data_IF_584968391886
#
_entry.id   IF_584968391886
#
_cell.length_a   1.000
_cell.length_b   1.000
_cell.length_c   1.000
_cell.angle_alpha   90.00
_cell.angle_beta   90.00
_cell.angle_gamma   90.00
#
_symmetry.space_group_name_H-M   'P 1'
#
loop_
_entity.id
_entity.type
_entity.pdbx_description
1 polymer ?
#
# COMPACT_ATOMS: atom_id res chain seq x y z
N UNK A 1 68.98 -6.91 91.69
CA UNK A 1 67.73 -6.38 91.52
C UNK A 1 67.27 -5.64 90.38
N UNK A 2 66.24 -6.44 89.58
CA UNK A 2 65.85 -5.92 88.70
C UNK A 2 64.45 -5.01 88.83
N UNK A 3 64.46 -4.01 87.62
CA UNK A 3 62.81 -3.69 87.66
C UNK A 3 62.76 -3.29 86.29
N UNK A 4 62.49 -3.96 85.54
CA UNK A 4 61.85 -2.98 84.25
C UNK A 4 60.82 -2.02 83.95
N UNK A 5 60.52 -0.85 83.22
CA UNK A 5 59.57 -0.77 82.39
C UNK A 5 59.47 0.40 81.10
N UNK A 6 59.29 -0.02 80.65
CA UNK A 6 57.49 -0.08 79.50
C UNK A 6 57.81 1.56 78.51
N UNK A 7 58.19 1.53 77.46
CA UNK A 7 57.74 2.49 76.43
C UNK A 7 56.20 3.10 76.06
N UNK A 8 56.62 4.69 76.38
CA UNK A 8 55.68 5.55 75.98
C UNK A 8 55.48 6.73 74.78
N UNK A 9 55.79 5.61 73.56
CA UNK A 9 56.34 6.59 72.57
C UNK A 9 54.77 6.66 71.72
N UNK A 10 53.74 5.50 71.76
CA UNK A 10 52.79 5.52 71.09
C UNK A 10 51.61 6.17 71.09
N UNK A 11 51.02 7.39 71.89
CA UNK A 11 49.51 7.85 72.16
C UNK A 11 49.67 9.44 71.63
N UNK A 12 50.83 9.96 71.78
CA UNK A 12 50.77 10.96 71.13
C UNK A 12 50.46 11.63 69.58
N UNK A 13 51.04 10.36 68.50
CA UNK A 13 51.57 9.97 66.87
C UNK A 13 50.37 9.76 66.48
N UNK A 14 49.47 8.79 67.43
CA UNK A 14 47.96 8.31 66.98
C UNK A 14 47.01 9.33 66.97
N UNK A 15 46.55 9.98 68.57
CA UNK A 15 45.64 11.50 68.31
C UNK A 15 46.28 12.38 67.25
N UNK A 16 47.87 12.35 66.63
CA UNK A 16 47.55 13.70 65.24
C UNK A 16 47.05 12.88 64.15
N UNK A 17 47.52 11.98 64.07
CA UNK A 17 47.28 10.85 62.82
C UNK A 17 45.58 10.63 62.74
N UNK A 18 45.23 10.55 63.78
CA UNK A 18 43.47 10.80 63.63
C UNK A 18 43.10 11.99 64.04
N UNK A 19 43.37 13.42 64.06
CA UNK A 19 43.37 14.57 63.76
C UNK A 19 43.43 15.11 62.36
N UNK A 20 44.71 14.25 61.88
CA UNK A 20 44.60 14.68 60.32
C UNK A 20 43.87 13.76 59.65
N UNK A 21 43.74 12.44 59.73
CA UNK A 21 42.27 11.61 59.19
C UNK A 21 40.79 12.65 59.43
N UNK A 22 40.43 13.02 60.04
CA UNK A 22 39.38 13.64 60.23
C UNK A 22 39.53 15.07 59.64
N UNK A 23 40.45 15.53 59.27
CA UNK A 23 40.65 16.38 58.10
C UNK A 23 40.74 16.64 56.94
N UNK A 24 41.68 15.46 56.86
CA UNK A 24 41.21 14.88 55.08
C UNK A 24 39.88 14.24 54.99
N UNK A 25 39.24 13.79 55.91
CA UNK A 25 37.65 13.24 55.62
C UNK A 25 37.05 14.43 55.51
N UNK A 26 36.90 15.59 56.37
CA UNK A 26 36.00 16.70 55.88
C UNK A 26 36.27 17.33 54.50
N UNK A 27 38.06 17.42 54.35
CA UNK A 27 38.12 17.81 52.92
C UNK A 27 37.27 17.22 51.99
N UNK A 28 37.19 15.67 51.84
CA UNK A 28 37.15 14.76 50.77
C UNK A 28 35.16 15.19 50.83
N UNK A 29 34.80 15.13 51.57
CA UNK A 29 32.93 15.30 51.81
C UNK A 29 33.03 16.94 51.62
N UNK A 30 33.62 17.66 51.63
CA UNK A 30 33.46 19.37 51.25
C UNK A 30 33.48 18.89 49.43
N UNK A 31 34.65 18.35 48.87
CA UNK A 31 35.06 18.22 47.65
C UNK A 31 34.13 17.70 46.78
N UNK A 32 33.31 16.44 47.43
CA UNK A 32 32.35 15.46 47.02
C UNK A 32 31.10 16.41 46.68
N UNK A 33 30.86 17.44 48.12
CA UNK A 33 29.60 17.88 47.71
C UNK A 33 29.74 19.14 46.68
N UNK A 34 31.01 19.88 46.36
CA UNK A 34 31.36 20.44 45.33
C UNK A 34 31.26 19.89 43.92
N UNK A 35 31.54 18.85 43.81
CA UNK A 35 31.41 17.97 42.48
C UNK A 35 29.99 17.79 42.38
N UNK A 36 29.17 17.40 43.61
CA UNK A 36 27.98 17.47 43.26
C UNK A 36 26.80 18.77 43.08
N UNK A 37 27.10 19.38 43.56
CA UNK A 37 26.72 20.85 42.54
C UNK A 37 26.88 21.38 41.89
N UNK A 38 28.10 20.84 41.18
CA UNK A 38 28.79 20.95 39.99
C UNK A 38 28.21 20.43 39.24
N UNK A 39 28.10 19.11 39.65
CA UNK A 39 27.05 17.92 38.54
C UNK A 39 25.63 18.74 37.90
N UNK A 40 24.86 18.60 39.17
CA UNK A 40 23.51 19.38 39.58
C UNK A 40 23.21 20.24 38.57
N UNK A 41 24.14 21.57 38.99
CA UNK A 41 24.12 22.69 38.16
C UNK A 41 24.52 22.72 36.92
N UNK A 42 25.67 21.98 35.84
CA UNK A 42 25.98 21.21 34.68
C UNK A 42 24.51 20.65 34.35
N UNK A 43 24.37 19.42 35.27
CA UNK A 43 23.11 18.78 34.73
C UNK A 43 21.49 19.99 33.97
N UNK A 44 21.45 21.19 35.00
CA UNK A 44 20.23 21.34 34.88
C UNK A 44 20.47 22.50 33.76
N UNK A 45 21.73 23.15 33.82
CA UNK A 45 22.18 23.84 32.37
C UNK A 45 21.71 23.07 30.84
N UNK A 46 22.54 21.65 30.99
CA UNK A 46 21.87 20.55 30.29
C UNK A 46 21.04 20.29 30.14
N UNK A 47 19.87 20.56 30.48
CA UNK A 47 18.57 20.21 30.39
C UNK A 47 18.01 21.44 29.94
N UNK A 48 18.42 23.19 30.31
CA UNK A 48 17.74 24.33 29.54
C UNK A 48 18.25 24.05 28.30
N UNK A 49 19.48 23.73 27.87
CA UNK A 49 19.97 23.86 26.36
C UNK A 49 19.52 22.90 25.84
N UNK A 50 19.45 21.72 26.53
CA UNK A 50 19.23 20.38 25.65
C UNK A 50 17.83 20.56 25.20
N UNK A 51 16.67 20.82 25.56
CA UNK A 51 15.15 21.58 25.25
C UNK A 51 15.65 22.48 24.02
N UNK A 52 16.20 23.40 23.51
CA UNK A 52 16.50 24.12 22.86
C UNK A 52 17.29 23.55 21.90
N UNK A 53 18.41 22.77 22.12
CA UNK A 53 18.56 22.02 21.05
C UNK A 53 17.80 21.08 20.22
N UNK A 54 17.13 20.27 21.48
CA UNK A 54 15.72 19.39 20.60
C UNK A 54 15.10 20.29 19.79
N UNK A 55 14.08 21.28 20.37
CA UNK A 55 13.37 22.24 19.29
C UNK A 55 14.05 22.94 18.25
N UNK A 56 15.51 23.03 18.03
CA UNK A 56 16.08 23.15 17.06
C UNK A 56 16.20 22.02 15.74
N UNK A 57 16.23 20.83 16.79
CA UNK A 57 16.34 19.91 15.67
C UNK A 57 14.71 19.24 15.30
N UNK A 58 14.30 19.17 16.54
CA UNK A 58 12.54 19.35 15.37
C UNK A 58 12.23 20.28 14.53
N UNK A 59 12.47 21.57 14.59
CA UNK A 59 12.22 21.84 13.44
C UNK A 59 13.22 22.09 11.84
N UNK A 60 14.10 21.41 12.21
CA UNK A 60 15.15 21.08 10.97
C UNK A 60 14.26 19.53 10.87
N UNK A 61 13.75 18.99 11.62
CA UNK A 61 13.45 17.62 10.55
C UNK A 61 11.94 17.97 10.29
N UNK A 62 11.41 18.65 10.64
CA UNK A 62 9.98 19.26 10.37
C UNK A 62 10.44 19.63 8.91
N UNK A 63 11.31 20.80 8.86
CA UNK A 63 11.83 21.20 7.46
C UNK A 63 12.05 20.33 6.36
N UNK A 64 12.91 19.19 7.14
CA UNK A 64 13.88 17.85 5.98
C UNK A 64 12.24 16.99 5.75
N UNK A 65 11.74 17.25 6.22
CA UNK A 65 10.54 16.41 6.34
C UNK A 65 9.75 16.51 5.13
N UNK A 66 9.12 18.28 5.38
CA UNK A 66 8.68 19.14 3.90
C UNK A 66 9.14 19.26 3.00
N UNK A 67 10.56 19.11 2.78
CA UNK A 67 11.27 19.32 1.74
C UNK A 67 10.75 18.26 1.14
N UNK A 68 11.55 17.05 1.49
CA UNK A 68 11.71 15.38 1.24
C UNK A 68 10.01 14.87 1.15
N UNK A 69 8.71 15.13 1.50
CA UNK A 69 7.41 15.13 1.32
C UNK A 69 7.37 15.98 -0.53
N UNK A 70 7.41 17.66 -0.38
CA UNK A 70 7.07 18.03 -1.73
C UNK A 70 7.95 17.31 -2.82
N UNK A 71 9.51 16.85 -2.52
CA UNK A 71 10.31 16.51 -3.85
C UNK A 71 9.77 15.01 -3.95
N UNK A 72 9.44 14.14 -2.84
CA UNK A 72 8.57 13.18 -3.02
C UNK A 72 7.52 12.90 -3.46
N UNK A 73 6.64 14.21 -3.59
CA UNK A 73 5.18 14.07 -4.32
C UNK A 73 5.51 14.62 -5.85
N UNK A 74 6.14 15.55 -6.20
CA UNK A 74 6.67 15.69 -7.54
C UNK A 74 7.25 14.33 -8.64
N UNK A 75 8.20 13.52 -7.74
CA UNK A 75 8.71 12.29 -8.36
C UNK A 75 7.43 11.13 -8.39
N UNK A 76 6.53 10.95 -7.32
CA UNK A 76 5.54 10.48 -7.19
C UNK A 76 4.49 10.64 -8.06
N UNK A 77 3.96 11.75 -8.23
CA UNK A 77 3.21 11.99 -9.42
C UNK A 77 3.82 11.80 -11.07
N UNK A 78 4.94 12.11 -11.18
CA UNK A 78 5.66 11.61 -12.38
C UNK A 78 5.70 10.48 -12.75
N UNK A 79 5.49 9.41 -11.72
CA UNK A 79 5.94 7.94 -11.72
C UNK A 79 4.55 7.17 -11.42
N UNK A 80 3.53 8.16 -10.99
CA UNK A 80 2.46 7.71 -10.98
C UNK A 80 1.45 7.56 -12.29
N UNK A 81 2.04 8.69 -13.09
CA UNK A 81 1.41 9.27 -14.46
C UNK A 81 2.02 7.80 -15.38
N UNK A 82 3.39 7.65 -15.24
CA UNK A 82 3.84 6.44 -15.98
C UNK A 82 3.40 5.05 -15.71
N UNK A 83 3.31 5.00 -14.68
CA UNK A 83 2.24 4.16 -14.32
C UNK A 83 1.33 3.35 -14.97
N UNK A 84 0.19 4.35 -14.52
CA UNK A 84 -1.33 5.00 -15.21
C UNK A 84 -1.22 4.34 -16.51
N UNK A 85 -0.20 5.13 -17.25
CA UNK A 85 -0.08 5.34 -18.98
C UNK A 85 0.46 3.19 -19.25
N UNK A 86 1.41 2.89 -18.10
CA UNK A 86 1.32 1.48 -18.25
C UNK A 86 0.18 0.55 -18.26
N UNK A 87 -0.21 1.11 -17.05
CA UNK A 87 -1.65 -0.34 -16.53
C UNK A 87 -2.33 0.28 -17.71
N UNK A 88 -3.17 1.39 -18.15
CA UNK A 88 -3.89 1.59 -19.23
C UNK A 88 -3.47 0.39 -20.84
N UNK A 89 -1.68 0.61 -21.47
CA UNK A 89 -1.55 -0.19 -22.20
C UNK A 89 -0.91 -2.04 -22.29
N UNK A 90 -1.27 -2.08 -20.36
CA UNK A 90 -1.78 -3.76 -20.22
C UNK A 90 -2.97 -3.97 -20.13
N UNK A 91 -3.95 -3.26 -19.97
CA UNK A 91 -5.29 -3.33 -20.24
C UNK A 91 -5.63 -3.67 -21.69
N UNK A 92 -5.64 -3.14 -22.29
CA UNK A 92 -5.45 -2.65 -23.42
C UNK A 92 -5.32 -3.99 -24.12
N UNK A 93 -3.94 -4.39 -24.28
CA UNK A 93 -3.27 -5.76 -24.80
C UNK A 93 -4.09 -7.31 -23.46
N UNK A 94 -3.89 -6.68 -22.98
CA UNK A 94 -5.18 -8.29 -22.23
C UNK A 94 -6.35 -8.18 -22.79
N UNK A 95 -7.09 -7.01 -22.80
CA UNK A 95 -8.71 -7.30 -23.99
C UNK A 95 -8.43 -7.93 -24.94
N UNK A 96 -7.62 -7.51 -25.74
CA UNK A 96 -7.83 -7.97 -26.97
C UNK A 96 -7.13 -9.58 -27.16
N UNK A 97 -6.15 -9.95 -25.79
CA UNK A 97 -6.66 -11.54 -25.28
C UNK A 97 -7.21 -11.67 -24.82
N UNK A 98 -7.76 -11.35 -24.42
CA UNK A 98 -9.60 -11.93 -23.71
C UNK A 98 -10.60 -11.96 -24.99
N UNK A 99 -10.85 -11.17 -25.73
CA UNK A 99 -11.78 -11.53 -26.79
C UNK A 99 -11.42 -12.99 -27.71
N UNK A 100 -10.05 -12.98 -27.47
CA UNK A 100 -9.35 -13.88 -28.60
C UNK A 100 -9.64 -15.30 -27.59
N UNK A 101 -9.57 -15.32 -26.31
CA UNK A 101 -10.04 -16.34 -25.58
C UNK A 101 -11.58 -16.66 -25.60
N UNK A 102 -11.72 -15.53 -25.38
CA UNK A 102 -13.56 -16.22 -25.40
C UNK A 102 -14.02 -16.50 -27.20
N UNK A 103 -13.48 -16.28 -28.31
CA UNK A 103 -13.26 -16.78 -29.45
C UNK A 103 -13.22 -18.57 -29.37
N UNK A 104 -11.98 -18.31 -28.91
CA UNK A 104 -10.97 -20.01 -28.39
C UNK A 104 -12.10 -21.13 -27.45
N UNK A 105 -12.84 -19.87 -27.03
CA UNK A 105 -13.90 -20.38 -25.54
C UNK A 105 -15.20 -20.93 -26.58
N UNK A 106 -15.63 -20.36 -27.24
CA UNK A 106 -16.91 -20.32 -28.04
C UNK A 106 -16.59 -21.56 -28.93
N UNK A 107 -15.57 -21.53 -29.69
CA UNK A 107 -15.39 -22.84 -30.53
C UNK A 107 -15.34 -23.62 -29.51
N UNK A 108 -14.63 -23.97 -28.41
CA UNK A 108 -14.58 -25.29 -27.54
C UNK A 108 -16.22 -25.88 -27.04
N UNK A 109 -16.93 -24.58 -26.87
CA UNK A 109 -18.47 -24.63 -26.06
C UNK A 109 -19.15 -25.43 -27.40
N UNK A 110 -18.91 -24.73 -29.12
CA UNK A 110 -19.90 -25.15 -29.83
C UNK A 110 -19.00 -26.89 -30.35
N UNK A 111 -17.75 -27.33 -30.21
CA UNK A 111 -17.45 -27.95 -30.59
C UNK A 111 -17.96 -29.25 -29.61
N UNK A 112 -17.87 -29.13 -28.71
CA UNK A 112 -18.21 -30.20 -27.37
C UNK A 112 -20.17 -30.17 -27.44
N UNK A 113 -20.89 -29.02 -27.67
CA UNK A 113 -22.37 -29.08 -27.70
C UNK A 113 -22.25 -29.87 -29.32
N UNK A 114 -21.81 -30.06 -30.30
CA UNK A 114 -21.91 -30.23 -31.73
C UNK A 114 -22.06 -32.12 -30.92
N UNK A 115 -20.43 -32.53 -30.32
CA UNK A 115 -20.38 -33.56 -29.70
C UNK A 115 -21.64 -34.12 -29.14
N UNK A 116 -22.01 -33.54 -28.24
CA UNK A 116 -23.65 -34.46 -27.46
C UNK A 116 -24.72 -33.82 -28.55
N UNK A 117 -24.09 -34.00 -29.80
CA UNK A 117 -25.57 -33.99 -30.57
C UNK A 117 -26.72 -32.37 -30.91
N UNK A 118 -26.29 -31.26 -30.27
CA UNK A 118 -26.93 -29.98 -29.85
C UNK A 118 -26.96 -29.24 -31.06
N UNK A 119 -27.47 -29.44 -32.29
CA UNK A 119 -27.55 -28.62 -33.82
C UNK A 119 -26.74 -27.20 -33.55
N UNK A 120 -25.83 -26.81 -34.22
CA UNK A 120 -25.76 -25.45 -34.48
C UNK A 120 -26.27 -24.40 -34.77
N UNK A 121 -26.32 -22.92 -34.70
CA UNK A 121 -27.64 -21.56 -35.09
C UNK A 121 -27.41 -22.21 -36.77
N UNK A 122 -26.39 -22.07 -37.21
CA UNK A 122 -26.13 -22.42 -38.86
C UNK A 122 -27.22 -23.48 -39.41
N UNK A 123 -26.61 -24.39 -38.52
CA UNK A 123 -27.37 -25.76 -39.13
C UNK A 123 -29.08 -25.53 -39.06
N UNK A 124 -29.67 -25.27 -38.34
CA UNK A 124 -31.27 -24.77 -37.91
C UNK A 124 -31.63 -23.87 -38.69
N UNK A 125 -30.78 -23.09 -39.10
CA UNK A 125 -30.65 -21.83 -40.18
C UNK A 125 -31.14 -22.68 -41.41
N UNK A 126 -30.35 -23.27 -41.99
CA UNK A 126 -30.01 -24.26 -43.23
C UNK A 126 -31.54 -25.22 -43.18
N UNK A 127 -31.56 -26.44 -42.19
CA UNK A 127 -32.93 -26.52 -42.11
C UNK A 127 -34.09 -26.01 -42.00
N UNK A 128 -34.42 -24.51 -41.05
CA UNK A 128 -34.95 -23.68 -41.85
C UNK A 128 -35.24 -23.23 -43.40
N UNK A 129 -34.77 -22.85 -43.95
CA UNK A 129 -34.77 -22.33 -44.61
C UNK A 129 -34.98 -23.34 -46.38
N UNK A 130 -34.61 -24.85 -45.88
CA UNK A 130 -35.09 -26.24 -46.67
C UNK A 130 -36.31 -26.26 -45.90
N UNK A 131 -36.75 -26.14 -45.44
CA UNK A 131 -38.21 -26.13 -44.93
C UNK A 131 -38.89 -25.52 -45.61
N UNK A 132 -38.78 -24.44 -45.44
CA UNK A 132 -39.75 -23.62 -46.66
C UNK A 132 -39.70 -23.43 -48.05
N UNK A 133 -38.89 -24.12 -48.67
CA UNK A 133 -38.36 -24.53 -49.65
C UNK A 133 -39.49 -25.51 -50.33
N UNK A 134 -39.20 -26.71 -49.66
CA UNK A 134 -40.45 -27.75 -49.02
C UNK A 134 -41.57 -27.64 -48.91
N UNK A 135 -41.91 -26.58 -48.42
CA UNK A 135 -43.37 -26.24 -47.76
C UNK A 135 -44.19 -25.39 -48.99
N UNK A 136 -43.51 -24.81 -49.82
CA UNK A 136 -43.94 -24.10 -51.17
C UNK A 136 -43.80 -25.08 -52.12
N UNK A 137 -42.61 -25.85 -52.44
CA UNK A 137 -43.56 -26.79 -53.08
C UNK A 137 -44.20 -27.99 -53.16
N UNK A 138 -44.72 -28.69 -51.91
CA UNK A 138 -45.37 -29.39 -51.29
C UNK A 138 -46.84 -28.74 -51.38
N UNK A 139 -47.37 -26.86 -50.90
CA UNK A 139 -48.51 -26.21 -51.76
C UNK A 139 -48.38 -25.93 -52.86
N UNK A 140 -47.54 -25.84 -53.64
CA UNK A 140 -47.50 -26.19 -55.27
C UNK A 140 -48.51 -27.26 -55.99
N UNK A 141 -47.90 -27.94 -55.07
CA UNK A 141 -48.16 -29.70 -55.63
C UNK A 141 -49.79 -29.96 -55.11
N UNK A 142 -50.41 -29.80 -53.83
CA UNK A 142 -51.45 -29.65 -53.27
C UNK A 142 -52.38 -28.67 -53.73
N UNK A 143 -52.15 -27.96 -54.64
CA UNK A 143 -53.24 -26.82 -54.95
C UNK A 143 -53.75 -26.07 -54.43
N UNK A 144 -53.03 -25.49 -52.88
CA UNK A 144 -53.46 -24.98 -51.96
C UNK A 144 -52.62 -23.50 -52.63
N UNK A 145 -53.70 -22.83 -53.06
CA UNK A 145 -53.13 -21.20 -53.37
C UNK A 145 -52.66 -20.70 -52.09
N UNK A 146 -51.47 -20.27 -52.25
CA UNK A 146 -50.99 -19.33 -51.16
C UNK A 146 -52.23 -18.31 -50.71
N UNK A 147 -52.83 -18.49 -49.69
CA UNK A 147 -53.40 -17.36 -49.10
C UNK A 147 -52.53 -16.03 -48.91
N UNK A 148 -52.92 -15.43 -50.34
CA UNK A 148 -51.91 -14.14 -50.28
C UNK A 148 -52.02 -13.09 -48.93
N UNK A 149 -50.84 -13.39 -48.44
CA UNK A 149 -50.11 -12.50 -47.11
C UNK A 149 -50.85 -10.88 -47.90
N UNK A 150 -52.29 -10.49 -47.66
CA UNK A 150 -52.87 -9.29 -47.65
C UNK A 150 -51.80 -8.15 -47.16
N UNK A 151 -51.03 -7.58 -48.16
CA UNK A 151 -50.01 -6.75 -47.81
C UNK A 151 -51.15 -5.68 -47.18
N UNK A 152 -50.99 -5.20 -45.87
CA UNK A 152 -51.35 -4.22 -44.99
C UNK A 152 -50.51 -3.36 -45.85
N UNK A 153 -51.39 -1.97 -46.56
CA UNK A 153 -51.24 -1.09 -46.84
C UNK A 153 -50.69 -0.20 -45.77
N UNK A 154 -49.34 -0.07 -45.84
CA UNK A 154 -48.79 0.82 -44.94
C UNK A 154 -49.14 2.26 -45.16
N UNK A 155 -50.34 2.53 -44.90
CA UNK A 155 -50.34 4.07 -44.30
C UNK A 155 -49.49 5.33 -44.23
N UNK A 156 -49.15 5.89 -44.95
CA UNK A 156 -48.36 6.77 -44.39
C UNK A 156 -48.97 7.84 -43.71
N UNK A 157 -49.00 7.85 -42.07
CA UNK A 157 -48.53 8.67 -41.66
C UNK A 157 -47.54 9.80 -41.37
N UNK A 158 -47.45 10.79 -42.03
CA UNK A 158 -46.45 11.96 -41.67
C UNK A 158 -45.46 12.13 -40.50
N UNK A 159 -44.27 12.70 -40.52
CA UNK A 159 -43.95 13.17 -39.65
C UNK A 159 -43.84 14.53 -38.86
N UNK A 160 -44.42 14.28 -37.60
CA UNK A 160 -44.85 15.53 -36.73
C UNK A 160 -43.82 15.70 -35.67
N UNK A 161 -42.94 16.41 -35.61
CA UNK A 161 -42.31 17.33 -34.35
C UNK A 161 -43.04 17.78 -33.39
N UNK A 162 -42.47 16.92 -32.53
CA UNK A 162 -42.25 18.23 -31.05
C UNK A 162 -41.29 17.83 -30.21
#
# INVERSE_FOLDING_TARGET
MAKFKKTAKGKSSASTAQAKLEDVSRSIVDSAQQIWQAGMGAFNRAQAEGSKLFEALVREGATLEQKTRKMATGKVDVVREAVETRVDQARERATDTWDRLEKVFEDRVQRALNKLGVPGREEIQSLTDRIEVLTDAVRKLNGEKPAAKKATKKEASKPATK
#
